data_IF_053919592866
#
_entry.id   IF_053919592866
#
_cell.length_a   1.000
_cell.length_b   1.000
_cell.length_c   1.000
_cell.angle_alpha   90.00
_cell.angle_beta   90.00
_cell.angle_gamma   90.00
#
_symmetry.space_group_name_H-M   'P 1'
#
loop_
_entity.id
_entity.type
_entity.pdbx_description
1 polymer ?
#
# COMPACT_ATOMS: atom_id res chain seq x y z
N UNK A 1 43.32 -0.64 -41.42
CA UNK A 1 43.45 -1.67 -40.83
C UNK A 1 43.45 -1.44 -39.33
N UNK A 2 42.20 -1.51 -38.73
CA UNK A 2 42.60 -0.96 -37.23
C UNK A 2 41.23 -2.54 -36.61
N UNK A 3 41.62 -2.70 -35.89
CA UNK A 3 41.49 -4.21 -35.10
C UNK A 3 40.33 -3.27 -34.22
N UNK A 4 39.11 -4.17 -33.78
CA UNK A 4 38.03 -3.88 -32.97
C UNK A 4 38.02 -5.00 -31.74
N UNK A 5 38.68 -4.55 -30.72
CA UNK A 5 39.00 -5.67 -29.35
C UNK A 5 37.62 -5.69 -29.32
N UNK A 6 36.65 -6.97 -29.51
CA UNK A 6 35.55 -6.95 -28.38
C UNK A 6 35.82 -7.42 -26.96
N UNK A 7 35.29 -6.35 -26.16
CA UNK A 7 35.30 -6.47 -24.94
C UNK A 7 34.37 -7.95 -24.43
N UNK A 8 34.61 -8.87 -23.87
CA UNK A 8 33.34 -9.84 -23.08
C UNK A 8 33.10 -9.79 -22.18
N UNK A 9 32.05 -8.70 -22.13
CA UNK A 9 31.72 -8.36 -20.89
C UNK A 9 30.50 -9.82 -20.65
N UNK A 10 30.75 -10.53 -19.80
CA UNK A 10 29.84 -11.82 -18.95
C UNK A 10 28.78 -11.03 -18.66
N UNK A 11 27.52 -10.31 -19.49
CA UNK A 11 26.11 -10.38 -19.11
C UNK A 11 25.84 -11.75 -18.51
N UNK A 12 25.96 -11.50 -17.31
CA UNK A 12 25.43 -12.66 -16.13
C UNK A 12 23.72 -12.72 -16.22
N UNK A 13 22.79 -13.72 -16.90
CA UNK A 13 21.51 -13.76 -17.62
C UNK A 13 21.02 -13.19 -15.96
N UNK A 14 20.09 -12.58 -16.44
CA UNK A 14 18.79 -12.40 -15.00
C UNK A 14 17.95 -13.68 -15.17
N UNK A 15 17.40 -13.67 -13.53
CA UNK A 15 16.65 -15.06 -13.38
C UNK A 15 15.71 -15.04 -14.44
N UNK A 16 15.52 -15.87 -15.57
CA UNK A 16 14.61 -16.24 -15.92
C UNK A 16 13.52 -16.80 -15.37
N UNK A 17 11.83 -16.47 -15.18
CA UNK A 17 11.01 -17.37 -14.42
C UNK A 17 10.66 -18.06 -16.23
N UNK A 18 10.72 -19.50 -16.00
CA UNK A 18 10.48 -19.95 -17.45
C UNK A 18 8.87 -20.78 -17.83
N UNK A 19 7.54 -19.87 -16.50
CA UNK A 19 6.66 -20.08 -17.17
C UNK A 19 5.63 -19.35 -16.47
N UNK A 20 4.47 -19.01 -17.19
CA UNK A 20 3.79 -18.23 -16.88
C UNK A 20 3.64 -18.52 -15.37
N UNK A 21 3.73 -17.28 -14.22
CA UNK A 21 3.28 -17.95 -12.77
C UNK A 21 1.94 -17.24 -13.29
N UNK A 22 0.45 -18.42 -12.78
CA UNK A 22 -0.93 -17.85 -12.23
C UNK A 22 -0.54 -16.98 -10.79
N UNK A 23 -1.43 -15.82 -10.71
CA UNK A 23 -1.80 -15.20 -9.65
C UNK A 23 -2.84 -15.64 -9.26
N UNK A 24 -3.28 -15.76 -8.25
CA UNK A 24 -4.81 -16.10 -7.54
C UNK A 24 -4.81 -14.66 -6.33
N UNK A 25 -6.15 -13.68 -7.03
CA UNK A 25 -6.53 -12.64 -5.60
C UNK A 25 -7.97 -13.58 -5.09
N UNK A 26 -7.73 -12.64 -4.04
CA UNK A 26 -9.15 -12.68 -3.27
C UNK A 26 -10.21 -11.86 -3.92
N UNK A 27 -11.33 -11.90 -4.11
CA UNK A 27 -12.17 -11.30 -4.57
C UNK A 27 -13.17 -11.02 -3.76
N UNK A 28 -13.35 -9.82 -3.21
CA UNK A 28 -14.58 -9.63 -2.31
C UNK A 28 -15.89 -9.63 -2.61
N UNK A 29 -16.26 -9.81 -4.15
CA UNK A 29 -17.37 -9.51 -4.90
C UNK A 29 -18.00 -10.95 -4.71
N UNK A 30 -16.79 -11.80 -5.13
CA UNK A 30 -17.17 -13.35 -5.32
C UNK A 30 -17.13 -13.90 -4.40
N UNK A 31 -16.21 -13.27 -3.27
CA UNK A 31 -15.88 -13.81 -2.00
C UNK A 31 -15.18 -15.30 -2.24
N UNK A 32 -14.44 -15.73 -3.25
CA UNK A 32 -13.53 -16.49 -3.85
C UNK A 32 -11.84 -15.78 -3.78
N UNK A 33 -11.56 -17.16 -4.23
CA UNK A 33 -9.72 -16.92 -5.07
C UNK A 33 -10.13 -16.74 -6.11
N UNK A 34 -9.76 -16.14 -6.97
CA UNK A 34 -10.23 -15.97 -8.51
C UNK A 34 -8.31 -16.30 -9.03
N UNK A 35 -7.97 -16.97 -10.23
CA UNK A 35 -7.06 -16.79 -11.16
C UNK A 35 -7.35 -15.15 -11.57
N UNK A 36 -6.36 -14.43 -11.86
CA UNK A 36 -6.22 -12.80 -12.33
C UNK A 36 -5.63 -12.84 -13.40
N UNK A 37 -7.23 -12.65 -13.88
CA UNK A 37 -6.45 -12.36 -15.66
C UNK A 37 -7.29 -10.37 -16.17
N UNK A 38 -6.29 -9.75 -16.26
CA UNK A 38 -6.72 -8.48 -16.87
C UNK A 38 -7.02 -8.75 -18.07
N UNK A 39 -8.16 -7.72 -17.96
CA UNK A 39 -8.71 -7.34 -19.45
C UNK A 39 -8.08 -5.86 -20.47
N UNK A 40 -7.67 -5.27 -19.31
CA UNK A 40 -6.84 -3.83 -19.72
C UNK A 40 -5.16 -4.28 -19.63
N UNK A 41 -4.32 -3.56 -20.92
CA UNK A 41 -3.22 -3.54 -20.79
C UNK A 41 -2.42 -2.11 -21.03
N UNK A 42 -2.03 -1.43 -20.11
CA UNK A 42 -1.68 -1.79 -18.46
C UNK A 42 -2.72 -2.13 -17.75
N UNK A 43 -2.55 -3.12 -16.70
CA UNK A 43 -3.68 -3.39 -15.78
C UNK A 43 -3.91 -2.02 -15.00
N UNK A 44 -5.59 -1.70 -15.12
CA UNK A 44 -5.87 -0.05 -14.33
C UNK A 44 -6.32 -0.60 -13.08
N UNK A 45 -5.75 -0.36 -12.12
CA UNK A 45 -5.62 0.01 -10.69
C UNK A 45 -6.02 1.43 -10.08
N UNK A 46 -7.15 0.93 -9.90
CA UNK A 46 -7.83 2.32 -8.71
C UNK A 46 -7.70 2.12 -7.38
N UNK A 47 -7.41 2.75 -6.14
CA UNK A 47 -7.11 2.68 -5.16
C UNK A 47 -7.72 4.19 -4.48
N UNK A 48 -8.40 4.23 -3.14
CA UNK A 48 -9.11 5.02 -2.45
C UNK A 48 -7.87 5.55 -1.61
N UNK A 49 -7.42 7.33 -2.33
CA UNK A 49 -6.65 8.07 -1.59
C UNK A 49 -7.04 8.13 0.01
N UNK A 50 -6.45 9.34 0.48
CA UNK A 50 -6.77 10.38 1.68
C UNK A 50 -8.05 10.99 1.60
N UNK A 51 -8.98 11.54 2.88
CA UNK A 51 -9.29 12.64 2.86
C UNK A 51 -8.85 13.67 3.51
N UNK A 52 -8.17 14.75 3.13
CA UNK A 52 -6.96 15.77 3.41
C UNK A 52 -7.41 16.62 4.20
N UNK A 53 -8.15 16.46 5.55
CA UNK A 53 -8.61 17.23 6.53
C UNK A 53 -7.49 16.79 7.70
N UNK A 54 -6.78 16.09 8.07
CA UNK A 54 -5.77 16.10 9.36
C UNK A 54 -4.68 14.89 8.94
N UNK A 55 -3.37 14.49 9.57
CA UNK A 55 -2.20 13.57 8.96
C UNK A 55 -2.80 12.08 8.76
N UNK A 56 -2.21 11.79 8.05
CA UNK A 56 -2.99 10.16 7.66
C UNK A 56 -2.18 9.15 9.25
N UNK A 57 -3.05 8.58 9.67
CA UNK A 57 -2.73 7.29 10.72
C UNK A 57 -2.04 6.05 10.42
N UNK A 58 -1.31 5.64 10.97
CA UNK A 58 -0.78 4.08 10.58
C UNK A 58 -1.61 3.33 10.19
N UNK A 59 -3.25 3.37 10.78
CA UNK A 59 -4.44 2.49 10.22
C UNK A 59 -4.69 2.64 8.43
N UNK A 60 -4.43 4.41 8.17
CA UNK A 60 -4.39 4.47 7.21
C UNK A 60 -2.83 3.88 6.10
N UNK A 61 -2.09 3.92 7.01
CA UNK A 61 -1.04 3.49 6.04
C UNK A 61 -1.28 1.69 5.71
N UNK A 62 -1.64 0.90 6.49
CA UNK A 62 -2.16 -0.37 6.52
C UNK A 62 -2.70 -0.91 5.15
N UNK A 63 -3.68 0.06 4.52
CA UNK A 63 -4.32 -0.35 3.52
C UNK A 63 -3.76 0.63 2.28
N UNK A 64 -2.55 1.23 2.35
CA UNK A 64 -1.94 2.07 1.34
C UNK A 64 -0.37 1.11 1.06
N UNK A 65 -0.22 0.57 2.56
CA UNK A 65 1.32 -0.49 1.76
C UNK A 65 0.50 -1.87 1.42
N UNK A 66 -0.89 -2.18 1.74
CA UNK A 66 -1.48 -3.63 1.25
C UNK A 66 -1.48 -3.02 -0.64
N UNK A 67 -1.96 -1.66 -0.98
CA UNK A 67 -1.73 -1.58 -2.30
C UNK A 67 -0.70 -0.99 -2.87
N UNK A 68 0.64 -0.91 -2.03
CA UNK A 68 1.52 -0.89 -2.30
C UNK A 68 2.08 -2.21 -2.93
N UNK A 69 2.43 -3.10 -1.90
CA UNK A 69 2.54 -4.83 -2.35
C UNK A 69 1.45 -4.99 -3.29
N UNK A 70 0.21 -5.02 -3.68
CA UNK A 70 -0.15 -5.29 -5.21
C UNK A 70 -0.04 -4.87 -5.88
N UNK A 71 0.80 -3.59 -6.09
CA UNK A 71 1.30 -2.48 -7.11
C UNK A 71 2.20 -3.77 -7.90
N UNK A 72 3.17 -3.62 -6.46
CA UNK A 72 5.07 -4.26 -7.11
C UNK A 72 4.82 -5.73 -7.00
N UNK A 73 4.39 -6.26 -6.53
CA UNK A 73 3.79 -7.87 -7.07
C UNK A 73 3.25 -7.91 -8.46
N UNK A 74 2.34 -7.40 -8.96
CA UNK A 74 2.03 -7.16 -10.37
C UNK A 74 2.95 -6.77 -11.31
N UNK A 75 3.90 -5.50 -10.77
CA UNK A 75 4.74 -5.42 -11.40
C UNK A 75 6.53 -6.51 -11.56
N UNK A 76 6.34 -7.03 -10.52
CA UNK A 76 7.58 -8.33 -10.52
C UNK A 76 7.52 -9.16 -11.15
N UNK A 77 5.79 -9.81 -11.60
CA UNK A 77 5.21 -10.80 -12.21
C UNK A 77 5.33 -10.16 -13.56
N UNK A 78 5.81 -9.07 -14.10
CA UNK A 78 6.04 -8.38 -15.50
C UNK A 78 4.79 -7.83 -16.06
N UNK A 79 4.05 -7.80 -14.97
CA UNK A 79 2.50 -6.67 -15.60
C UNK A 79 2.67 -5.19 -15.70
N UNK A 80 2.38 -4.67 -16.64
CA UNK A 80 2.32 -3.04 -16.90
C UNK A 80 1.01 -2.76 -15.82
N UNK A 81 1.13 -1.75 -15.11
CA UNK A 81 -0.01 -0.98 -14.33
C UNK A 81 0.11 0.19 -14.75
N UNK A 82 -0.88 1.04 -14.16
CA UNK A 82 -1.73 2.55 -14.38
C UNK A 82 -2.27 2.61 -13.24
N UNK A 83 -2.05 2.87 -11.98
CA UNK A 83 -2.11 3.32 -10.65
C UNK A 83 -2.61 4.65 -10.80
N UNK A 84 -4.17 4.85 -10.28
CA UNK A 84 -4.76 6.28 -9.94
C UNK A 84 -5.11 6.00 -8.51
N UNK A 85 -4.72 6.79 -7.66
CA UNK A 85 -5.16 7.54 -6.05
C UNK A 85 -5.52 8.31 -6.02
N UNK A 86 -7.12 8.66 -5.66
CA UNK A 86 -7.57 9.97 -5.32
C UNK A 86 -7.46 10.97 -4.22
N UNK A 87 -7.46 12.25 -4.16
CA UNK A 87 -7.23 12.71 -3.21
C UNK A 87 -8.46 13.62 -3.08
N UNK A 88 -9.30 13.19 -1.68
CA UNK A 88 -10.35 14.14 -1.75
C UNK A 88 -9.82 15.09 -0.69
N UNK A 89 -9.92 16.23 -1.31
CA UNK A 89 -9.63 17.47 -1.13
C UNK A 89 -11.17 18.48 -0.63
N UNK A 90 -12.48 17.74 -0.82
CA UNK A 90 -13.72 18.63 -0.70
C UNK A 90 -14.67 17.11 0.25
N UNK A 91 -14.94 17.82 1.63
CA UNK A 91 -15.91 17.01 2.07
C UNK A 91 -16.20 17.71 3.72
N UNK A 92 -17.19 17.01 4.57
CA UNK A 92 -17.72 17.81 5.45
C UNK A 92 -16.39 18.21 6.46
N UNK A 93 -15.50 17.57 6.82
CA UNK A 93 -14.36 17.67 7.61
C UNK A 93 -13.38 18.66 7.18
N UNK A 94 -12.98 18.70 6.03
CA UNK A 94 -12.45 19.46 5.41
C UNK A 94 -12.91 21.11 5.05
N UNK A 95 -13.98 20.97 5.16
CA UNK A 95 -15.01 21.79 5.11
C UNK A 95 -15.15 22.76 6.33
N UNK A 96 -15.26 22.09 7.81
CA UNK A 96 -15.06 22.53 8.87
C UNK A 96 -13.93 23.17 9.17
N UNK A 97 -13.19 22.22 9.15
CA UNK A 97 -11.53 23.02 9.12
C UNK A 97 -11.20 24.04 8.45
N UNK A 98 -11.37 23.89 7.19
CA UNK A 98 -11.10 25.52 6.29
C UNK A 98 -11.94 26.66 7.47
N UNK A 99 -13.56 26.85 7.58
CA UNK A 99 -13.76 27.35 8.46
C UNK A 99 -12.99 28.10 9.68
N UNK A 100 -12.82 26.83 10.61
CA UNK A 100 -12.64 26.80 11.43
C UNK A 100 -11.03 27.43 11.70
N UNK A 101 -10.54 27.33 10.64
CA UNK A 101 -9.12 28.39 10.70
C UNK A 101 -9.29 29.66 8.99
N UNK A 102 -10.55 30.12 9.15
CA UNK A 102 -10.53 30.87 8.10
C UNK A 102 -9.62 31.12 7.15
N UNK A 103 -9.77 30.04 6.53
CA UNK A 103 -9.03 30.01 5.28
C UNK A 103 -9.56 29.28 3.82
N UNK A 104 -9.28 29.89 2.53
CA UNK A 104 -9.90 28.35 1.51
C UNK A 104 -9.48 27.13 1.58
N UNK A 105 -9.95 25.98 1.20
CA UNK A 105 -10.10 25.01 1.04
C UNK A 105 -8.89 24.44 0.82
N UNK A 106 -7.83 24.82 -0.47
CA UNK A 106 -7.06 24.58 -1.21
C UNK A 106 -5.75 24.95 0.14
N UNK A 107 -6.10 25.98 0.50
CA UNK A 107 -4.75 26.38 1.99
C UNK A 107 -4.99 25.74 2.65
N UNK A 108 -6.63 24.91 3.25
CA UNK A 108 -6.00 24.45 4.60
C UNK A 108 -5.67 22.44 4.14
N UNK A 109 -6.36 22.23 3.10
CA UNK A 109 -6.02 20.96 2.95
C UNK A 109 -4.25 20.52 1.77
N UNK A 110 -3.60 21.90 1.95
CA UNK A 110 -1.78 21.62 1.20
C UNK A 110 -0.96 21.28 2.28
N UNK A 111 -0.89 21.85 3.66
CA UNK A 111 -0.09 21.06 4.19
C UNK A 111 -0.52 19.37 4.29
N UNK A 112 -1.37 19.29 4.20
CA UNK A 112 -2.18 17.51 4.70
C UNK A 112 -1.76 16.74 3.31
N UNK A 113 -1.97 17.15 2.42
CA UNK A 113 -1.52 16.76 1.14
C UNK A 113 0.24 16.79 0.75
N UNK A 114 0.75 17.77 1.08
CA UNK A 114 2.29 17.89 1.30
C UNK A 114 3.05 16.35 2.27
N UNK A 115 2.53 16.60 3.77
CA UNK A 115 2.30 15.83 4.33
C UNK A 115 2.12 14.14 4.16
N UNK A 116 0.85 13.30 3.54
CA UNK A 116 0.87 12.76 2.59
C UNK A 116 1.97 12.04 2.04
N UNK A 117 2.46 12.61 1.03
CA UNK A 117 3.35 12.55 0.09
C UNK A 117 4.67 12.70 0.38
N UNK A 118 5.14 13.06 1.62
CA UNK A 118 6.47 12.82 1.83
C UNK A 118 6.00 11.34 2.57
N UNK A 119 4.82 11.44 3.45
CA UNK A 119 4.78 9.93 4.27
C UNK A 119 4.99 8.78 3.78
N UNK A 120 4.24 8.79 2.68
CA UNK A 120 4.58 7.65 1.04
C UNK A 120 5.96 7.48 0.80
N UNK A 121 6.71 8.82 0.86
CA UNK A 121 8.21 8.63 0.34
C UNK A 121 8.82 8.05 1.51
N UNK A 122 8.50 8.29 3.15
CA UNK A 122 9.41 7.83 4.35
C UNK A 122 8.90 6.38 4.13
N UNK A 123 7.67 5.90 3.74
CA UNK A 123 7.15 4.39 3.57
C UNK A 123 7.62 3.56 2.74
N UNK A 124 8.62 4.32 1.64
CA UNK A 124 8.61 3.72 0.37
C UNK A 124 7.57 3.39 -0.30
N UNK A 125 6.46 3.56 -0.58
CA UNK A 125 5.09 3.43 -1.04
C UNK A 125 5.79 4.00 -2.43
N UNK A 126 4.96 3.29 -3.52
CA UNK A 126 5.56 3.65 -4.93
C UNK A 126 4.72 4.67 -5.51
N UNK A 127 4.79 5.65 -6.07
CA UNK A 127 3.91 6.52 -6.15
C UNK A 127 2.87 6.04 -7.56
N UNK A 128 1.45 6.64 -7.26
CA UNK A 128 1.12 5.87 -8.76
C UNK A 128 0.79 7.28 -9.63
N UNK A 129 0.38 6.72 -10.68
CA UNK A 129 0.33 7.29 -11.97
C UNK A 129 -0.37 8.61 -12.21
N UNK A 130 -1.29 8.85 -11.36
CA UNK A 130 -1.81 9.82 -11.35
C UNK A 130 -2.81 9.76 -9.88
N UNK A 131 -2.89 11.09 -9.00
CA UNK A 131 -3.32 11.56 -7.92
C UNK A 131 -4.50 12.91 -8.65
N UNK A 132 -5.67 12.29 -8.88
CA UNK A 132 -6.98 13.28 -8.99
C UNK A 132 -7.19 13.67 -7.79
N UNK A 133 -7.05 15.31 -7.88
CA UNK A 133 -8.26 16.08 -6.89
C UNK A 133 -9.78 16.04 -7.13
N UNK A 134 -10.25 15.75 -5.57
CA UNK A 134 -11.89 15.45 -6.21
C UNK A 134 -12.12 17.56 -6.64
N UNK A 135 -11.71 17.82 -6.22
CA UNK A 135 -12.42 19.46 -6.31
C UNK A 135 -12.08 20.09 -8.03
N UNK A 136 -11.06 19.21 -8.45
CA UNK A 136 -10.87 19.88 -10.16
C UNK A 136 -11.75 18.75 -10.88
N UNK A 137 -12.59 17.73 -10.34
CA UNK A 137 -13.69 16.83 -10.84
C UNK A 137 -14.97 17.59 -10.83
N UNK A 138 -15.39 18.68 -10.43
CA UNK A 138 -16.49 19.15 -9.87
C UNK A 138 -17.40 19.24 -11.14
N UNK A 139 -17.27 19.69 -12.42
CA UNK A 139 -18.04 19.77 -13.70
C UNK A 139 -18.62 18.52 -14.33
N UNK A 140 -17.42 17.77 -14.29
CA UNK A 140 -17.67 15.90 -14.46
C UNK A 140 -18.83 14.96 -13.29
N UNK A 141 -18.61 15.05 -12.51
CA UNK A 141 -19.67 14.73 -11.45
C UNK A 141 -21.13 15.30 -11.61
N UNK A 142 -21.06 16.71 -11.55
CA UNK A 142 -22.53 17.51 -12.33
C UNK A 142 -23.26 16.89 -13.70
N UNK A 143 -22.06 16.57 -14.54
CA UNK A 143 -22.57 15.82 -15.82
C UNK A 143 -23.35 14.66 -15.92
N UNK A 144 -22.27 13.85 -14.63
CA UNK A 144 -22.91 12.51 -13.60
C UNK A 144 -24.45 12.21 -13.30
N UNK A 145 -24.23 12.91 -12.18
CA UNK A 145 -26.08 13.44 -11.55
C UNK A 145 -26.99 13.92 -12.47
N UNK A 146 -26.49 14.63 -13.36
CA UNK A 146 -27.50 15.59 -14.76
C UNK A 146 -28.33 14.26 -15.49
N UNK A 147 -27.33 13.27 -15.53
CA UNK A 147 -27.03 12.18 -16.61
C UNK A 147 -28.23 11.12 -15.50
N UNK A 148 -27.70 10.84 -15.00
CA UNK A 148 -28.52 9.59 -13.49
C UNK A 148 -29.73 10.13 -13.43
N UNK A 149 -30.00 11.21 -13.29
CA UNK A 149 -31.49 12.10 -13.02
C UNK A 149 -32.18 11.66 -14.08
N UNK A 150 -31.40 12.38 -15.76
CA UNK A 150 -32.46 11.84 -16.90
C UNK A 150 -32.58 10.43 -16.96
N UNK A 151 -32.22 9.75 -16.40
CA UNK A 151 -32.08 7.64 -16.42
C UNK A 151 -33.25 8.04 -15.30
N UNK A 152 -33.81 8.47 -14.38
CA UNK A 152 -34.47 8.15 -13.55
C UNK A 152 -34.33 7.17 -12.23
N UNK A 153 -32.51 7.14 -11.98
CA UNK A 153 -31.82 6.75 -11.23
C UNK A 153 -31.63 7.70 -10.11
N UNK A 154 -32.00 8.66 -10.14
CA UNK A 154 -31.74 10.11 -9.06
C UNK A 154 -32.73 10.80 -8.91
N UNK A 155 -32.40 11.62 -8.24
CA UNK A 155 -34.16 12.30 -7.89
C UNK A 155 -33.99 13.43 -6.85
N UNK A 156 -34.43 14.85 -6.81
CA UNK A 156 -34.30 15.88 -6.16
C UNK A 156 -34.95 15.65 -4.68
N UNK A 157 -34.38 15.79 -3.45
CA UNK A 157 -35.27 15.60 -2.35
C UNK A 157 -35.95 16.99 -2.14
N UNK A 158 -36.82 17.00 -1.06
CA UNK A 158 -37.56 18.26 -0.09
C UNK A 158 -36.41 18.94 0.22
N UNK A 159 -35.20 18.80 0.78
CA UNK A 159 -34.08 19.58 1.27
C UNK A 159 -33.36 20.08 0.01
N UNK A 160 -33.87 19.93 -1.13
CA UNK A 160 -33.17 20.09 -2.20
C UNK A 160 -31.43 19.27 -2.68
N UNK A 161 -30.97 18.57 -1.54
CA UNK A 161 -30.10 17.62 -2.36
C UNK A 161 -30.50 16.81 -3.43
N UNK A 162 -29.62 15.84 -4.23
CA UNK A 162 -29.46 15.19 -5.17
C UNK A 162 -29.62 14.04 -4.73
N UNK A 163 -29.96 12.85 -4.60
CA UNK A 163 -30.03 11.52 -3.97
C UNK A 163 -30.28 10.58 -5.08
N UNK A 164 -29.15 9.12 -4.79
CA UNK A 164 -29.52 7.95 -5.99
C UNK A 164 -30.43 7.23 -5.23
N UNK A 165 -31.20 6.58 -5.85
CA UNK A 165 -32.48 5.76 -5.67
C UNK A 165 -31.74 4.40 -6.12
N UNK A 166 -31.41 3.59 -4.48
CA UNK A 166 -30.88 2.20 -4.60
C UNK A 166 -32.35 1.81 -5.01
N UNK A 167 -33.61 1.46 -4.98
CA UNK A 167 -34.42 0.91 -5.49
C UNK A 167 -34.23 0.49 -7.16
N UNK A 168 -34.38 1.51 -7.75
CA UNK A 168 -33.52 1.57 -9.21
C UNK A 168 -32.66 1.01 -9.56
N UNK A 169 -31.42 0.41 -8.71
CA UNK A 169 -30.49 -0.75 -8.86
C UNK A 169 -30.29 -2.05 -8.65
N UNK A 170 -31.18 -2.98 -9.07
CA UNK A 170 -31.47 -4.27 -8.84
C UNK A 170 -30.02 -5.15 -8.02
N UNK A 171 -29.33 -4.31 -8.21
CA UNK A 171 -27.72 -5.11 -7.78
C UNK A 171 -27.35 -4.53 -6.61
N UNK A 172 -28.25 -3.58 -5.98
CA UNK A 172 -27.34 -2.90 -4.83
C UNK A 172 -27.22 -4.04 -3.63
N UNK A 173 -25.94 -4.50 -3.04
CA UNK A 173 -25.51 -5.07 -1.89
C UNK A 173 -25.10 -6.16 -2.02
N UNK A 174 -24.71 -6.51 -3.95
CA UNK A 174 -23.88 -7.59 -4.42
C UNK A 174 -22.53 -7.51 -3.50
N UNK A 175 -22.11 -6.47 -3.33
CA UNK A 175 -20.75 -6.27 -3.11
C UNK A 175 -20.37 -7.04 -1.07
N UNK A 176 -21.14 -6.47 -0.72
CA UNK A 176 -21.22 -6.15 0.91
C UNK A 176 -22.37 -7.29 1.31
N UNK A 177 -22.99 -7.68 0.11
CA UNK A 177 -23.22 -8.95 0.61
C UNK A 177 -24.07 -8.66 1.79
N UNK A 178 -25.01 -7.56 1.95
CA UNK A 178 -26.13 -6.77 2.69
C UNK A 178 -27.64 -7.20 2.15
N UNK A 179 -28.62 -7.76 2.85
CA UNK A 179 -29.70 -7.56 2.18
C UNK A 179 -30.14 -6.03 2.27
N UNK A 180 -30.53 -6.06 1.76
CA UNK A 180 -31.66 -4.55 1.25
C UNK A 180 -32.79 -4.08 3.08
N UNK A 181 -33.51 -5.29 3.54
CA UNK A 181 -34.00 -5.43 4.25
C UNK A 181 -33.59 -5.65 5.46
N UNK A 182 -31.97 -5.70 6.03
CA UNK A 182 -31.81 -5.89 7.06
C UNK A 182 -30.73 -3.95 6.85
N UNK A 183 -30.83 -3.72 6.31
CA UNK A 183 -30.38 -2.23 5.94
C UNK A 183 -31.19 -1.56 6.37
N UNK A 184 -32.74 -1.61 5.95
CA UNK A 184 -33.15 -0.49 6.29
C UNK A 184 -33.82 -0.69 7.88
N UNK A 185 -33.07 -2.05 8.93
CA UNK A 185 -33.39 -2.03 10.18
C UNK A 185 -32.44 -1.80 10.73
N UNK A 186 -31.80 -1.76 10.13
CA UNK A 186 -30.11 -0.87 10.86
C UNK A 186 -29.64 0.49 11.41
N UNK A 187 -30.18 0.74 12.13
CA UNK A 187 -29.94 2.12 12.83
C UNK A 187 -28.58 2.91 13.13
N UNK A 188 -27.75 2.29 12.03
CA UNK A 188 -26.09 2.31 12.06
C UNK A 188 -25.47 3.22 11.21
N UNK A 189 -25.65 3.39 10.38
CA UNK A 189 -25.51 4.15 8.97
C UNK A 189 -25.47 5.87 9.28
N UNK A 190 -24.81 6.88 9.52
CA UNK A 190 -24.06 8.32 9.17
C UNK A 190 -25.32 8.45 8.51
N UNK A 191 -26.35 9.28 9.21
CA UNK A 191 -27.69 10.06 9.00
C UNK A 191 -27.53 11.08 7.63
N UNK A 192 -26.06 11.67 7.71
CA UNK A 192 -25.55 12.82 7.26
C UNK A 192 -25.34 12.60 5.87
N UNK A 193 -25.27 11.41 5.14
CA UNK A 193 -24.81 10.71 4.09
C UNK A 193 -26.28 9.94 3.19
N UNK A 194 -27.42 9.96 4.31
CA UNK A 194 -28.65 9.37 3.83
C UNK A 194 -29.99 10.07 3.93
N UNK A 195 -30.64 10.00 2.98
CA UNK A 195 -32.13 10.45 2.87
C UNK A 195 -32.45 10.50 4.64
N UNK A 196 -32.85 10.88 5.21
CA UNK A 196 -33.97 10.88 6.62
C UNK A 196 -35.37 10.05 6.50
N UNK A 197 -36.01 10.07 5.00
CA UNK A 197 -37.18 9.47 4.89
C UNK A 197 -37.14 8.47 4.18
N UNK A 198 -36.12 7.98 3.66
CA UNK A 198 -35.63 6.80 3.10
C UNK A 198 -34.25 6.52 3.23
N UNK A 199 -34.19 5.51 4.54
CA UNK A 199 -32.72 5.51 4.71
C UNK A 199 -31.95 4.46 3.98
N UNK A 200 -32.25 4.43 2.81
CA UNK A 200 -31.38 3.51 2.13
C UNK A 200 -30.99 4.23 0.42
N UNK A 201 -31.69 5.41 0.47
CA UNK A 201 -31.13 6.37 -0.88
C UNK A 201 -29.53 7.67 -0.26
N UNK A 202 -28.53 7.21 -0.72
CA UNK A 202 -27.79 8.14 -0.72
C UNK A 202 -27.17 9.31 -1.45
N UNK A 203 -27.12 10.37 -1.02
CA UNK A 203 -26.84 11.67 -1.53
C UNK A 203 -25.50 11.63 -2.57
N UNK A 204 -25.72 12.07 -3.64
CA UNK A 204 -24.51 12.57 -4.88
C UNK A 204 -24.84 14.01 -5.04
N UNK A 205 -25.53 15.09 -4.80
CA UNK A 205 -24.95 16.55 -4.38
C UNK A 205 -25.66 16.90 -3.27
N UNK A 206 -25.13 17.44 -2.35
CA UNK A 206 -25.59 17.87 -1.41
C UNK A 206 -25.49 19.40 -1.06
N UNK A 207 -27.10 20.00 -1.61
CA UNK A 207 -27.79 21.28 -1.39
C UNK A 207 -27.12 22.25 0.04
N UNK A 208 -26.85 23.11 -0.59
CA UNK A 208 -25.64 24.36 -0.24
C UNK A 208 -26.70 24.74 1.01
N UNK A 209 -25.96 25.09 2.67
CA UNK A 209 -26.14 25.34 3.56
C UNK A 209 -25.35 26.49 3.80
N UNK A 210 -25.80 27.78 4.24
CA UNK A 210 -24.61 28.65 4.69
C UNK A 210 -23.97 28.81 6.29
N UNK A 211 -24.57 28.01 7.22
CA UNK A 211 -24.23 26.85 8.35
C UNK A 211 -23.36 26.30 8.45
N UNK A 212 -23.44 25.37 7.59
CA UNK A 212 -22.57 24.39 7.34
C UNK A 212 -21.57 24.49 6.54
N UNK A 213 -21.33 24.98 5.06
CA UNK A 213 -20.92 25.53 3.98
C UNK A 213 -20.29 26.60 3.94
N UNK A 214 -20.64 27.83 4.38
CA UNK A 214 -19.91 28.99 4.65
C UNK A 214 -19.94 29.48 3.17
N UNK A 215 -18.35 29.99 2.60
CA UNK A 215 -18.40 30.17 1.62
C UNK A 215 -17.99 29.46 0.25
N UNK A 216 -17.79 27.84 0.64
CA UNK A 216 -17.43 27.02 -0.31
C UNK A 216 -19.01 26.22 -0.80
N UNK A 217 -18.93 26.46 -2.16
CA UNK A 217 -20.04 25.60 -2.78
C UNK A 217 -19.75 25.81 -4.17
N UNK A 218 -20.15 25.17 -5.14
CA UNK A 218 -20.17 25.09 -6.75
C UNK A 218 -21.54 25.48 -7.42
N UNK A 219 -21.85 25.93 -8.34
CA UNK A 219 -22.99 25.96 -8.90
C UNK A 219 -23.86 25.32 -9.74
N UNK A 220 -24.69 24.51 -9.89
CA UNK A 220 -24.95 23.34 -10.95
C UNK A 220 -26.55 23.83 -11.11
N UNK A 221 -27.09 22.89 -12.03
CA UNK A 221 -28.29 22.74 -12.56
C UNK A 221 -29.23 22.38 -11.55
N UNK A 222 -29.26 21.50 -10.31
CA UNK A 222 -29.95 21.29 -9.06
C UNK A 222 -29.79 22.23 -7.74
N UNK A 223 -28.73 23.05 -8.55
CA UNK A 223 -28.79 24.67 -7.08
C UNK A 223 -27.35 24.45 -6.85
N UNK A 224 -26.86 25.51 -5.72
CA UNK A 224 -26.18 25.34 -5.71
C UNK A 224 -25.73 23.99 -4.26
N UNK A 225 -24.31 23.63 -4.19
CA UNK A 225 -23.74 22.94 -3.29
C UNK A 225 -22.35 22.01 -3.81
N UNK A 226 -22.16 20.70 -3.46
CA UNK A 226 -21.40 19.98 -3.64
C UNK A 226 -21.67 18.59 -3.44
N UNK A 227 -20.53 17.89 -4.11
CA UNK A 227 -20.57 16.28 -4.13
C UNK A 227 -20.65 16.18 -3.57
N UNK A 228 -21.80 14.05 -2.94
CA UNK A 228 -21.39 13.50 -2.41
C UNK A 228 -20.35 12.70 -2.54
N UNK A 229 -18.98 12.28 -1.26
CA UNK A 229 -18.56 11.51 -1.46
C UNK A 229 -18.37 10.31 -2.22
N UNK A 230 -18.52 9.72 -2.29
CA UNK A 230 -19.25 8.33 -2.79
C UNK A 230 -18.72 8.09 -4.81
N UNK A 231 -19.60 9.62 -5.31
CA UNK A 231 -19.39 9.93 -6.79
C UNK A 231 -18.29 10.53 -6.80
N UNK A 232 -17.35 10.93 -5.97
CA UNK A 232 -15.75 11.66 -6.29
C UNK A 232 -14.95 10.20 -6.97
N UNK A 233 -14.67 9.11 -6.41
CA UNK A 233 -14.37 8.03 -7.25
C UNK A 233 -15.05 7.64 -8.16
N UNK A 234 -16.06 7.15 -8.14
CA UNK A 234 -16.31 6.70 -9.12
C UNK A 234 -16.56 7.73 -10.63
N UNK A 235 -16.37 9.13 -10.57
CA UNK A 235 -16.21 10.27 -11.59
C UNK A 235 -14.51 10.15 -11.73
N UNK A 236 -13.79 9.77 -10.64
CA UNK A 236 -12.28 10.14 -10.93
C UNK A 236 -11.53 9.05 -11.81
N UNK A 237 -12.01 7.53 -11.46
CA UNK A 237 -11.94 6.70 -11.73
C UNK A 237 -12.48 6.19 -13.13
N UNK A 238 -13.54 6.37 -13.68
CA UNK A 238 -14.26 6.51 -14.70
C UNK A 238 -13.65 7.59 -15.83
N UNK A 239 -13.30 8.51 -15.41
CA UNK A 239 -12.41 9.63 -16.33
C UNK A 239 -11.38 9.34 -16.90
N UNK A 240 -9.96 8.95 -15.81
CA UNK A 240 -8.87 8.63 -16.00
C UNK A 240 -8.44 7.12 -16.39
N UNK A 241 -9.01 6.22 -15.91
CA UNK A 241 -9.30 4.68 -16.32
C UNK A 241 -10.40 4.01 -17.08
N UNK A 242 -11.20 4.81 -17.63
CA UNK A 242 -12.29 4.53 -18.23
C UNK A 242 -13.54 3.52 -17.50
N UNK A 243 -14.38 3.18 -18.27
CA UNK A 243 -15.95 3.06 -18.33
C UNK A 243 -15.83 1.35 -17.06
N UNK A 244 -14.59 0.43 -17.33
CA UNK A 244 -14.60 -0.90 -16.33
C UNK A 244 -12.87 -0.67 -16.01
N UNK A 245 -12.81 -1.20 -14.77
CA UNK A 245 -11.57 -1.61 -14.26
C UNK A 245 -11.06 -2.66 -14.02
N UNK A 246 -9.47 -3.26 -13.84
CA UNK A 246 -8.97 -4.23 -13.78
C UNK A 246 -9.46 -4.64 -11.91
N UNK A 247 -8.73 -3.66 -11.12
CA UNK A 247 -8.66 -3.70 -10.04
C UNK A 247 -9.35 -2.21 -9.49
N UNK A 248 -10.00 -2.33 -8.20
CA UNK A 248 -10.26 -1.28 -7.31
C UNK A 248 -9.91 -1.98 -5.81
N UNK A 249 -9.45 -1.22 -4.64
CA UNK A 249 -8.77 -1.42 -3.71
C UNK A 249 -9.14 -0.61 -2.97
N UNK A 250 -8.96 -1.03 -1.48
CA UNK A 250 -9.15 -0.26 -0.48
C UNK A 250 -9.19 -0.91 1.17
N UNK A 251 -9.59 -0.08 2.15
CA UNK A 251 -10.00 -0.89 3.05
C UNK A 251 -11.36 -1.68 3.52
N UNK A 252 -11.40 -2.60 4.57
CA UNK A 252 -12.80 -3.35 4.32
C UNK A 252 -14.66 -2.38 4.80
N UNK A 253 -13.60 -0.78 5.69
CA UNK A 253 -14.70 -0.10 5.64
C UNK A 253 -14.96 0.61 4.70
N UNK A 254 -14.06 0.56 3.50
CA UNK A 254 -15.16 1.50 2.55
C UNK A 254 -15.84 0.10 1.41
N UNK A 255 -15.75 -1.16 1.95
CA UNK A 255 -16.81 -2.29 1.08
C UNK A 255 -18.48 -0.89 1.03
N UNK A 256 -19.11 -1.11 2.19
CA UNK A 256 -19.64 -0.13 2.75
C UNK A 256 -19.91 0.55 3.35
N UNK A 257 -20.60 1.79 2.74
CA UNK A 257 -21.47 2.02 1.38
C UNK A 257 -20.39 2.63 1.13
N UNK A 258 -18.91 3.00 0.67
CA UNK A 258 -18.49 3.41 -0.64
C UNK A 258 -18.37 2.83 -1.74
N UNK A 259 -17.64 1.47 -1.72
CA UNK A 259 -18.00 1.17 -2.82
C UNK A 259 -19.03 0.52 -3.36
N UNK A 260 -20.07 -0.27 -2.33
CA UNK A 260 -21.35 -0.90 -2.98
C UNK A 260 -21.83 0.94 -4.13
N UNK A 261 -21.93 1.93 -3.31
CA UNK A 261 -22.20 2.86 -4.05
C UNK A 261 -21.88 3.07 -5.29
N UNK A 262 -20.53 3.03 -5.07
CA UNK A 262 -19.52 3.63 -6.72
C UNK A 262 -19.92 2.25 -7.77
N UNK A 263 -20.41 1.32 -7.26
CA UNK A 263 -20.88 0.35 -8.40
C UNK A 263 -22.42 0.94 -8.63
N UNK A 264 -22.78 1.38 -8.03
CA UNK A 264 -24.26 1.80 -8.36
C UNK A 264 -24.12 2.88 -9.00
N UNK A 265 -23.18 3.79 -9.14
CA UNK A 265 -23.25 5.31 -9.81
C UNK A 265 -22.71 4.71 -10.63
N UNK A 266 -21.36 4.06 -10.98
CA UNK A 266 -20.78 3.46 -12.34
C UNK A 266 -21.46 2.84 -13.25
N UNK A 267 -21.97 1.49 -12.77
CA UNK A 267 -22.62 1.10 -13.75
C UNK A 267 -24.10 1.23 -14.18
N UNK A 268 -24.82 2.30 -13.37
CA UNK A 268 -26.23 3.13 -13.79
C UNK A 268 -25.73 4.00 -15.12
N UNK A 269 -24.22 4.58 -15.33
CA UNK A 269 -23.63 5.49 -16.16
C UNK A 269 -23.12 4.97 -17.48
N UNK A 270 -22.95 3.90 -17.21
CA UNK A 270 -21.42 2.95 -18.21
C UNK A 270 -23.08 1.83 -18.76
N UNK A 271 -23.48 1.20 -17.88
CA UNK A 271 -24.58 0.22 -18.61
C UNK A 271 -23.45 -0.96 -18.40
N UNK A 272 -22.37 -1.44 -17.80
CA UNK A 272 -20.82 -2.48 -17.60
C UNK A 272 -20.87 -2.47 -16.43
N UNK A 273 -20.26 -3.51 -16.11
CA UNK A 273 -19.90 -4.29 -15.10
C UNK A 273 -18.56 -3.27 -14.92
N UNK A 274 -18.35 -2.38 -13.39
CA UNK A 274 -17.60 -1.56 -13.08
C UNK A 274 -15.79 -1.84 -12.77
N UNK A 275 -16.12 -2.72 -11.83
CA UNK A 275 -14.49 -3.16 -11.26
C UNK A 275 -14.68 -5.17 -11.74
N UNK A 276 -13.67 -5.69 -12.13
CA UNK A 276 -13.79 -7.03 -12.22
C UNK A 276 -12.73 -7.82 -10.69
N UNK A 277 -11.83 -6.78 -9.99
CA UNK A 277 -11.28 -7.53 -8.76
C UNK A 277 -11.48 -6.37 -7.63
N UNK A 278 -12.34 -7.03 -6.93
CA UNK A 278 -12.16 -5.99 -5.81
C UNK A 278 -11.51 -6.55 -4.53
N UNK A 279 -10.83 -5.57 -3.93
CA UNK A 279 -9.68 -6.41 -2.42
C UNK A 279 -9.77 -5.23 -1.63
N UNK A 280 -9.68 -5.56 -0.52
CA UNK A 280 -10.02 -5.09 1.06
C UNK A 280 -8.92 -5.07 1.36
N UNK A 281 -8.29 -4.79 2.14
CA UNK A 281 -7.57 -4.71 3.54
C UNK A 281 -8.35 -4.63 4.70
N UNK A 282 -8.15 -5.72 5.74
CA UNK A 282 -8.49 -5.42 7.00
C UNK A 282 -7.95 -4.47 7.54
N UNK A 283 -8.93 -4.08 8.77
CA UNK A 283 -8.38 -3.20 10.13
C UNK A 283 -7.27 -3.47 10.44
N UNK A 284 -6.54 -2.56 10.97
CA UNK A 284 -4.99 -2.15 11.99
C UNK A 284 -6.05 -1.84 13.18
N UNK A 285 -5.66 -2.48 14.75
CA UNK A 285 -5.93 -2.45 15.76
C UNK A 285 -4.73 -2.09 16.66
N UNK A 286 -4.79 -1.19 17.69
CA UNK A 286 -3.73 -0.64 18.65
C UNK A 286 -4.20 -1.40 19.96
N UNK A 287 -3.24 -2.20 20.42
CA UNK A 287 -3.49 -3.25 21.60
C UNK A 287 -4.89 -3.68 21.48
N UNK A 288 -5.32 -4.46 20.72
CA UNK A 288 -6.41 -4.78 20.32
C UNK A 288 -8.05 -4.54 20.14
N UNK A 289 -7.94 -2.83 20.60
CA UNK A 289 -8.65 -1.65 20.20
C UNK A 289 -8.79 -0.99 19.09
N UNK A 290 -9.66 -0.99 18.97
CA UNK A 290 -10.08 -0.01 17.59
C UNK A 290 -9.30 1.29 17.66
N UNK A 291 -8.74 2.00 17.06
CA UNK A 291 -7.51 2.87 16.63
C UNK A 291 -8.54 4.22 16.97
N UNK A 292 -8.85 5.02 17.98
CA UNK A 292 -9.37 6.74 18.52
C UNK A 292 -8.48 7.32 19.20
N UNK A 293 -8.72 9.08 18.93
CA UNK A 293 -8.18 10.36 19.50
C UNK A 293 -9.04 9.69 20.83
N UNK A 294 -10.00 9.35 21.33
CA UNK A 294 -10.51 9.37 22.63
C UNK A 294 -9.92 8.25 23.16
N UNK A 295 -9.26 7.77 22.73
CA UNK A 295 -9.10 6.27 23.71
C UNK A 295 -7.38 6.54 23.69
N UNK A 296 -6.33 7.51 23.57
CA UNK A 296 -4.88 8.41 23.42
C UNK A 296 -4.31 6.79 22.53
N UNK A 297 -5.39 6.34 21.46
CA UNK A 297 -3.85 4.98 21.18
C UNK A 297 -3.84 5.63 19.47
N UNK A 298 -4.20 6.58 19.17
CA UNK A 298 -4.18 7.37 17.96
C UNK A 298 -2.56 7.59 17.20
N UNK A 299 -1.66 6.61 16.36
CA UNK A 299 -0.68 7.40 16.12
C UNK A 299 -0.66 8.14 14.28
N UNK A 300 -0.17 8.90 14.26
CA UNK A 300 0.33 9.22 13.04
C UNK A 300 2.17 8.51 12.54
N UNK A 301 2.20 8.61 11.47
CA UNK A 301 3.54 8.05 11.28
C UNK A 301 4.76 8.88 12.01
N UNK A 302 4.52 10.41 11.96
CA UNK A 302 5.35 11.38 12.37
C UNK A 302 5.39 10.99 14.04
N UNK A 303 4.58 10.68 14.76
CA UNK A 303 4.54 9.80 15.95
C UNK A 303 5.42 8.73 16.42
N UNK A 304 5.52 8.30 15.66
CA UNK A 304 6.61 6.61 15.29
C UNK A 304 7.87 7.22 14.96
N UNK A 305 8.04 8.09 13.80
CA UNK A 305 9.65 8.66 13.74
C UNK A 305 9.88 9.46 14.72
N UNK A 306 9.65 10.18 15.82
CA UNK A 306 9.99 10.99 16.75
C UNK A 306 9.87 10.16 17.94
N UNK A 307 9.94 9.09 18.01
CA UNK A 307 10.29 8.00 19.00
C UNK A 307 11.35 7.23 18.30
N UNK A 308 11.97 7.74 17.37
CA UNK A 308 12.97 7.11 16.95
C UNK A 308 13.05 5.80 16.37
N UNK A 309 11.77 5.18 15.42
CA UNK A 309 11.45 4.36 14.75
C UNK A 309 11.93 4.78 13.08
N UNK A 310 12.12 3.96 12.41
CA UNK A 310 12.37 4.45 11.09
C UNK A 310 10.80 3.92 10.04
N UNK A 311 11.37 4.45 8.69
CA UNK A 311 10.29 4.38 7.94
C UNK A 311 9.82 2.87 7.49
N UNK A 312 11.10 2.28 7.23
CA UNK A 312 11.52 1.05 7.06
C UNK A 312 10.94 -0.05 8.07
N UNK A 313 11.33 -0.05 9.85
CA UNK A 313 10.41 -0.70 10.67
C UNK A 313 8.83 -0.40 10.75
N UNK A 314 8.50 0.98 10.53
CA UNK A 314 6.83 1.02 10.12
C UNK A 314 6.68 0.02 9.20
N UNK A 315 7.29 0.45 7.98
CA UNK A 315 6.70 -0.54 6.79
C UNK A 315 6.47 -1.85 6.70
N UNK A 316 7.62 -2.35 7.42
CA UNK A 316 7.94 -3.75 7.60
C UNK A 316 7.14 -4.24 9.11
N UNK A 317 6.74 -3.81 10.07
CA UNK A 317 5.43 -4.52 10.90
C UNK A 317 4.38 -4.20 10.32
N UNK A 318 3.96 -3.09 9.48
CA UNK A 318 2.57 -2.98 8.67
C UNK A 318 2.45 -4.10 7.05
N UNK A 319 3.80 -4.40 6.80
CA UNK A 319 3.25 -5.41 5.73
C UNK A 319 3.39 -6.87 6.04
N UNK A 320 4.03 -6.96 7.31
CA UNK A 320 4.34 -8.52 7.49
C UNK A 320 3.29 -9.10 7.92
N UNK A 321 1.79 -8.72 8.17
CA UNK A 321 0.70 -9.43 8.33
C UNK A 321 -0.09 -9.60 6.93
N UNK A 322 -0.94 -10.97 7.02
CA UNK A 322 -1.79 -10.90 5.57
C UNK A 322 -2.86 -9.90 5.47
N UNK A 323 -2.52 -9.25 3.73
CA UNK A 323 -3.61 -7.84 4.18
C UNK A 323 -5.08 -8.39 4.35
N UNK A 324 -5.93 -9.36 4.15
CA UNK A 324 -6.85 -9.72 4.73
C UNK A 324 -7.45 -10.22 6.19
N UNK A 325 -5.80 -10.17 6.92
CA UNK A 325 -6.35 -9.99 8.31
C UNK A 325 -5.78 -8.57 9.35
N UNK A 326 -6.75 -8.83 10.55
CA UNK A 326 -6.98 -7.90 11.13
C UNK A 326 -5.36 -8.19 11.64
N UNK A 327 -4.42 -6.98 11.88
CA UNK A 327 -3.00 -6.45 12.29
C UNK A 327 -3.11 -6.07 13.58
N UNK A 328 -2.63 -6.15 14.47
CA UNK A 328 -2.58 -6.09 16.02
C UNK A 328 -1.17 -5.07 16.28
N UNK A 329 -1.50 -3.47 15.89
CA UNK A 329 -0.14 -3.01 16.37
C UNK A 329 0.30 -3.07 17.66
N UNK A 330 1.17 -3.10 18.52
CA UNK A 330 1.92 -3.07 19.52
C UNK A 330 3.66 -1.98 19.39
N UNK A 331 3.99 -1.76 20.91
CA UNK A 331 5.08 -0.91 20.68
C UNK A 331 6.08 -2.20 20.69
N UNK A 332 5.98 -3.38 20.97
CA UNK A 332 6.91 -4.45 21.21
C UNK A 332 6.81 -4.96 20.15
N UNK A 333 5.43 -5.26 19.10
CA UNK A 333 5.62 -5.50 17.59
C UNK A 333 6.67 -4.57 16.88
N UNK A 334 6.34 -3.41 17.30
CA UNK A 334 7.21 -2.58 16.36
C UNK A 334 8.69 -2.72 16.73
N UNK A 335 9.50 -2.83 18.21
CA UNK A 335 10.57 -3.42 18.35
C UNK A 335 11.03 -4.33 17.96
N UNK A 336 10.00 -5.57 17.65
CA UNK A 336 10.51 -7.07 16.95
C UNK A 336 10.81 -6.93 15.54
N UNK A 337 10.05 -5.80 15.00
CA UNK A 337 10.34 -5.27 13.24
C UNK A 337 11.64 -4.67 13.30
N UNK A 338 12.04 -4.21 14.06
CA UNK A 338 13.37 -3.54 14.34
C UNK A 338 14.68 -4.35 14.14
N UNK A 339 14.20 -5.58 14.97
CA UNK A 339 14.85 -6.81 15.45
C UNK A 339 14.98 -7.20 13.85
N UNK A 340 14.07 -7.96 13.31
CA UNK A 340 13.94 -8.35 12.07
C UNK A 340 14.74 -8.04 11.12
N UNK A 341 14.74 -6.63 10.91
CA UNK A 341 14.97 -5.39 10.11
C UNK A 341 16.59 -5.67 10.50
N UNK A 342 16.91 -5.17 11.38
CA UNK A 342 18.87 -5.75 12.15
C UNK A 342 19.35 -7.34 11.70
N UNK A 343 18.43 -8.01 11.77
CA UNK A 343 19.13 -9.43 11.56
C UNK A 343 19.28 -9.63 9.78
N UNK A 344 18.57 -9.03 8.97
CA UNK A 344 18.92 -8.38 7.48
C UNK A 344 19.63 -7.76 6.87
N UNK A 345 19.81 -6.98 7.71
CA UNK A 345 21.32 -5.73 7.73
C UNK A 345 22.66 -6.77 7.81
N UNK A 346 22.44 -7.02 9.09
CA UNK A 346 23.35 -8.11 9.58
C UNK A 346 23.88 -9.19 8.09
N UNK A 347 23.23 -10.06 7.95
CA UNK A 347 22.92 -11.10 7.07
C UNK A 347 23.82 -10.07 5.87
N UNK A 348 23.41 -9.28 5.34
CA UNK A 348 23.64 -8.27 4.01
C UNK A 348 24.91 -7.80 4.22
N UNK A 349 25.53 -6.95 5.35
CA UNK A 349 26.88 -6.81 5.56
C UNK A 349 27.81 -8.35 5.41
N UNK A 350 27.30 -9.16 5.89
CA UNK A 350 28.23 -10.42 6.00
C UNK A 350 28.80 -11.16 4.52
N UNK A 351 27.42 -10.62 3.96
CA UNK A 351 27.18 -11.28 2.51
C UNK A 351 28.52 -10.48 1.60
N UNK A 352 28.48 -8.90 2.15
CA UNK A 352 29.27 -8.05 1.53
C UNK A 352 31.03 -8.12 1.76
N UNK A 353 31.00 -9.05 2.92
CA UNK A 353 32.59 -9.29 3.58
C UNK A 353 33.68 -9.54 2.13
N UNK A 354 34.34 -8.63 2.08
CA UNK A 354 35.64 -9.19 0.98
C UNK A 354 36.73 -9.47 1.19
N UNK A 355 36.98 -10.40 2.58
CA UNK A 355 37.52 -11.50 2.67
C UNK A 355 37.03 -13.06 2.11
N UNK A 356 35.97 -13.17 1.38
CA UNK A 356 35.45 -14.30 0.55
C UNK A 356 36.28 -14.22 -0.25
N UNK A 357 36.63 -15.73 -1.01
CA UNK A 357 37.70 -16.20 -2.03
C UNK A 357 37.33 -16.15 -3.39
N UNK A 358 37.61 -15.75 -4.43
CA UNK A 358 37.28 -15.47 -5.56
C UNK A 358 37.05 -16.76 -6.06
N UNK A 359 35.65 -17.63 -5.96
CA UNK A 359 35.56 -18.89 -6.96
C UNK A 359 34.69 -19.27 -7.63
N UNK A 360 33.74 -20.13 -8.06
CA UNK A 360 32.73 -20.30 -8.66
C UNK A 360 31.36 -20.16 -7.90
N UNK A 361 29.74 -20.14 -8.14
CA UNK A 361 28.74 -20.06 -7.31
C UNK A 361 28.58 -21.61 -7.29
N UNK A 362 28.67 -21.76 -6.03
CA UNK A 362 28.56 -23.41 -5.58
C UNK A 362 27.01 -23.89 -5.94
N UNK A 363 26.70 -25.51 -6.12
CA UNK A 363 25.88 -25.67 -6.90
C UNK A 363 24.56 -25.58 -5.62
N UNK A 364 25.01 -25.63 -4.01
CA UNK A 364 24.41 -26.07 -3.26
C UNK A 364 23.51 -24.60 -2.76
N UNK A 365 24.39 -23.17 -3.10
CA UNK A 365 24.07 -22.42 -3.04
C UNK A 365 22.71 -21.46 -3.97
N UNK A 366 23.38 -21.97 -5.24
CA UNK A 366 22.65 -22.00 -6.53
C UNK A 366 20.93 -22.50 -6.06
N UNK A 367 20.79 -23.94 -5.87
CA UNK A 367 20.19 -24.80 -5.62
C UNK A 367 18.73 -24.24 -4.38
N UNK A 368 19.69 -23.44 -3.13
CA UNK A 368 18.80 -22.69 -2.04
C UNK A 368 18.23 -21.46 -2.66
N UNK A 369 18.84 -20.79 -3.37
CA UNK A 369 18.46 -19.40 -3.99
C UNK A 369 17.46 -19.78 -4.87
N UNK A 370 17.15 -20.91 -5.81
CA UNK A 370 16.17 -21.15 -6.46
C UNK A 370 15.09 -21.71 -6.06
N UNK A 371 15.19 -22.44 -4.76
CA UNK A 371 13.94 -22.92 -4.03
C UNK A 371 13.61 -21.87 -3.19
N UNK A 372 14.53 -20.74 -2.44
CA UNK A 372 13.89 -19.89 -2.47
C UNK A 372 12.83 -18.60 -2.72
N UNK A 373 13.42 -18.72 -4.06
CA UNK A 373 12.84 -17.59 -5.02
C UNK A 373 11.24 -18.65 -5.37
N UNK A 374 11.54 -19.82 -5.41
CA UNK A 374 10.24 -20.71 -6.05
C UNK A 374 9.16 -20.48 -4.85
N UNK A 375 9.84 -20.37 -3.16
CA UNK A 375 8.52 -20.40 -2.56
C UNK A 375 8.00 -19.42 -1.75
N UNK A 376 9.10 -18.12 -2.32
CA UNK A 376 8.56 -16.69 -2.43
C UNK A 376 7.55 -16.25 -3.14
N UNK A 377 7.74 -16.67 -4.47
CA UNK A 377 6.98 -16.07 -5.44
C UNK A 377 5.75 -16.93 -5.48
N UNK A 378 5.61 -18.56 -4.94
CA UNK A 378 4.38 -18.99 -4.87
C UNK A 378 3.87 -18.58 -3.42
N UNK A 379 4.03 -18.12 -2.71
CA UNK A 379 3.60 -17.77 -1.28
C UNK A 379 2.76 -16.26 -2.26
N UNK A 380 3.93 -15.20 -2.36
CA UNK A 380 3.27 -13.80 -3.23
C UNK A 380 2.05 -14.15 -4.15
N UNK A 381 1.93 -15.45 -4.97
CA UNK A 381 1.04 -15.60 -6.03
C UNK A 381 -0.14 -16.03 -5.36
N UNK A 382 -0.22 -17.05 -4.61
CA UNK A 382 -1.38 -17.09 -3.53
C UNK A 382 -1.91 -16.04 -2.75
N UNK A 383 -2.93 -15.22 -3.31
CA UNK A 383 -3.32 -13.79 -2.85
C UNK A 383 -2.63 -12.89 -1.76
N UNK A 384 -1.86 -12.47 -2.21
CA UNK A 384 -0.34 -12.06 -1.64
C UNK A 384 -0.13 -12.05 -0.61
N UNK A 385 0.12 -13.68 -0.21
CA UNK A 385 0.66 -14.42 0.80
C UNK A 385 1.90 -13.92 1.54
N UNK A 386 2.34 -12.66 1.54
CA UNK A 386 3.83 -11.73 2.47
C UNK A 386 4.08 -12.56 3.42
N UNK A 387 3.26 -13.13 4.43
CA UNK A 387 3.46 -13.72 5.47
C UNK A 387 4.26 -14.64 5.48
N UNK A 388 3.94 -15.73 4.98
CA UNK A 388 4.47 -17.04 3.86
C UNK A 388 6.03 -16.79 3.30
N UNK A 389 6.04 -15.53 2.53
CA UNK A 389 7.45 -15.21 1.42
C UNK A 389 8.06 -14.89 2.77
N UNK A 390 7.82 -13.94 4.15
CA UNK A 390 8.71 -13.60 5.03
C UNK A 390 9.35 -14.70 5.65
N UNK A 391 8.68 -15.72 5.87
CA UNK A 391 9.08 -16.92 6.16
C UNK A 391 10.50 -17.61 5.57
N UNK A 392 9.72 -17.40 4.54
CA UNK A 392 10.75 -18.40 3.54
C UNK A 392 12.14 -17.24 3.37
N UNK A 393 12.15 -16.28 3.62
CA UNK A 393 13.41 -15.66 3.31
C UNK A 393 14.27 -15.61 4.87
N UNK A 394 13.54 -15.56 5.99
CA UNK A 394 14.00 -15.79 7.11
C UNK A 394 14.80 -17.52 7.40
N UNK A 395 13.97 -18.50 6.60
CA UNK A 395 14.72 -19.91 6.72
C UNK A 395 15.73 -19.87 5.67
N UNK A 396 15.08 -19.63 4.05
CA UNK A 396 17.06 -18.93 3.40
C UNK A 396 18.15 -18.68 4.03
N UNK A 397 17.81 -17.47 5.17
CA UNK A 397 18.61 -16.56 5.70
C UNK A 397 19.74 -17.26 6.49
N UNK A 398 18.81 -18.40 7.57
CA UNK A 398 19.10 -19.48 8.86
C UNK A 398 19.86 -20.45 7.79
N UNK A 399 19.59 -20.91 6.64
CA UNK A 399 20.48 -22.16 5.88
C UNK A 399 21.69 -21.46 4.95
N UNK A 400 21.88 -20.56 4.75
CA UNK A 400 23.06 -19.67 4.27
C UNK A 400 24.04 -19.38 5.32
N UNK A 401 23.69 -18.92 6.42
CA UNK A 401 24.49 -18.54 7.77
C UNK A 401 25.05 -19.87 8.02
N UNK A 402 24.48 -20.97 8.86
CA UNK A 402 24.80 -22.31 8.47
C UNK A 402 25.48 -22.79 7.50
N UNK A 403 26.16 -22.34 6.31
CA UNK A 403 26.49 -23.03 5.23
C UNK A 403 28.20 -22.27 5.06
N UNK A 404 27.56 -20.43 5.73
CA UNK A 404 28.96 -19.85 5.84
C UNK A 404 29.67 -20.21 7.15
N UNK A 405 28.87 -20.58 8.14
CA UNK A 405 29.65 -20.96 9.72
C UNK A 405 30.28 -22.28 9.46
N UNK A 406 30.11 -23.02 8.69
CA UNK A 406 30.54 -24.44 8.66
C UNK A 406 31.89 -24.51 7.87
N UNK A 407 31.89 -23.46 6.68
CA UNK A 407 33.03 -22.95 6.13
C UNK A 407 34.00 -22.43 6.56
N UNK A 408 34.10 -21.64 7.66
CA UNK A 408 34.60 -20.71 8.77
C UNK A 408 35.20 -21.04 9.52
N UNK A 409 34.94 -22.67 9.83
CA UNK A 409 35.67 -23.85 11.18
C UNK A 409 36.56 -24.51 10.89
N UNK A 410 37.50 -24.92 11.02
CA UNK A 410 38.90 -25.66 10.88
C UNK A 410 38.86 -25.94 9.29
N UNK A 411 39.90 -25.00 8.76
CA UNK A 411 40.70 -25.97 7.85
C UNK A 411 41.34 -27.30 7.69
N UNK A 412 41.02 -28.20 6.89
CA UNK A 412 41.61 -29.59 6.80
C UNK A 412 42.04 -29.18 5.28
N UNK A 413 42.96 -29.47 4.83
CA UNK A 413 43.44 -29.72 3.58
C UNK A 413 43.13 -30.00 2.31
N UNK A 414 42.00 -30.61 2.85
CA UNK A 414 41.36 -31.50 1.85
C UNK A 414 39.60 -31.25 1.32
N UNK A 415 39.18 -29.89 1.96
CA UNK A 415 37.87 -29.23 1.69
C UNK A 415 37.73 -28.08 0.89
N UNK A 416 37.20 -28.56 -0.54
CA UNK A 416 37.69 -27.60 -1.59
C UNK A 416 36.00 -26.64 -1.46
N UNK A 417 34.89 -26.61 -0.24
CA UNK A 417 33.98 -26.14 -0.47
C UNK A 417 34.03 -24.89 0.26
N UNK A 418 34.58 -23.75 0.31
CA UNK A 418 34.61 -22.68 0.84
C UNK A 418 33.55 -21.86 -0.17
N UNK A 419 32.98 -20.93 1.14
CA UNK A 419 31.65 -19.99 0.45
C UNK A 419 32.77 -19.03 -0.19
N UNK A 420 32.43 -18.72 -1.43
CA UNK A 420 32.87 -17.71 -2.41
C UNK A 420 32.00 -16.30 -2.22
N UNK A 421 33.13 -15.57 -2.89
CA UNK A 421 32.47 -14.46 -3.35
C UNK A 421 31.54 -13.97 -4.08
N UNK A 422 31.34 -15.05 -5.66
CA UNK A 422 30.34 -15.20 -6.38
C UNK A 422 29.15 -16.04 -5.72
N UNK A 423 29.07 -16.48 -5.08
CA UNK A 423 27.86 -16.76 -3.75
C UNK A 423 27.10 -16.07 -3.50
N UNK A 424 27.83 -15.08 -2.79
CA UNK A 424 27.21 -13.96 -2.08
C UNK A 424 26.95 -13.07 -2.88
N UNK A 425 27.64 -12.20 -4.08
CA UNK A 425 26.99 -11.90 -5.01
C UNK A 425 25.97 -12.23 -5.40
N UNK A 426 25.77 -13.62 -6.15
CA UNK A 426 24.48 -14.23 -6.41
C UNK A 426 23.13 -13.97 -5.46
N UNK A 427 23.75 -13.96 -4.03
CA UNK A 427 22.16 -13.99 -2.87
C UNK A 427 22.36 -12.21 -3.07
N UNK A 428 23.20 -11.28 -3.13
CA UNK A 428 22.87 -9.83 -2.96
C UNK A 428 21.87 -10.16 -4.20
N UNK A 429 22.33 -10.23 -5.17
CA UNK A 429 21.45 -10.25 -6.66
C UNK A 429 20.07 -10.96 -6.53
N UNK A 430 19.44 -11.60 -5.95
CA UNK A 430 18.72 -12.38 -5.48
C UNK A 430 17.84 -11.42 -4.40
N UNK A 431 18.07 -10.95 -3.25
CA UNK A 431 17.98 -9.96 -2.15
C UNK A 431 17.07 -9.14 -3.29
N UNK A 432 18.13 -7.78 -3.40
CA UNK A 432 17.68 -6.93 -4.95
C UNK A 432 16.57 -7.50 -5.17
N UNK A 433 16.25 -8.71 -6.01
CA UNK A 433 15.32 -8.89 -7.15
C UNK A 433 14.00 -8.61 -5.70
N UNK A 434 14.05 -9.46 -4.74
CA UNK A 434 12.64 -9.86 -4.39
C UNK A 434 12.52 -8.32 -3.01
N UNK A 435 13.54 -7.81 -2.69
CA UNK A 435 13.06 -5.90 -2.51
C UNK A 435 12.32 -5.46 -3.19
N UNK A 436 12.30 -5.24 -4.31
CA UNK A 436 11.74 -4.33 -5.66
C UNK A 436 10.22 -4.78 -4.85
N UNK A 437 9.86 -5.97 -4.27
CA UNK A 437 8.35 -6.15 -3.50
C UNK A 437 8.72 -6.14 -2.22
N UNK A 438 9.38 -6.26 -1.25
CA UNK A 438 9.20 -5.85 -0.05
C UNK A 438 9.30 -4.58 0.07
N UNK A 439 10.79 -3.63 -0.10
CA UNK A 439 10.92 -2.26 -0.11
C UNK A 439 11.64 -2.06 0.75
N UNK A 440 12.20 -3.06 1.86
CA UNK A 440 13.07 -2.64 3.69
C UNK A 440 13.97 -3.28 3.75
N UNK A 441 14.72 -4.18 2.50
CA UNK A 441 15.94 -4.11 2.53
C UNK A 441 17.14 -3.16 2.90
N UNK A 442 18.09 -3.27 3.57
CA UNK A 442 18.64 -1.69 4.19
C UNK A 442 20.29 -2.04 3.55
N UNK A 443 19.76 -2.11 1.69
CA UNK A 443 20.90 -2.31 1.08
C UNK A 443 22.48 -1.08 0.95
N UNK A 444 21.51 0.16 1.51
CA UNK A 444 22.18 1.47 1.52
C UNK A 444 22.92 1.23 2.79
N UNK A 445 24.20 1.47 2.73
CA UNK A 445 24.84 1.88 4.83
C UNK A 445 24.23 3.15 5.22
N UNK A 446 23.61 3.55 6.24
CA UNK A 446 23.57 4.38 6.76
C UNK A 446 24.94 5.30 6.74
N UNK A 447 24.76 6.98 5.84
CA UNK A 447 25.43 7.61 6.59
C UNK A 447 26.04 7.77 8.39
N UNK A 448 27.27 7.45 7.90
CA UNK A 448 27.54 7.21 9.69
C UNK A 448 28.25 8.10 9.65
N UNK A 449 28.02 9.44 10.69
CA UNK A 449 28.43 10.60 10.82
C UNK A 449 29.89 10.12 11.41
N UNK A 450 30.98 11.16 10.54
CA UNK A 450 32.55 11.20 10.54
C UNK A 450 32.77 10.73 12.38
N UNK A 451 32.11 11.65 13.34
CA UNK A 451 32.52 11.72 14.82
C UNK A 451 32.29 10.31 15.37
N UNK A 452 31.08 9.69 14.56
CA UNK A 452 30.65 8.29 14.99
C UNK A 452 31.75 7.47 14.43
N UNK A 453 32.39 7.42 13.09
CA UNK A 453 33.70 6.11 12.77
C UNK A 453 34.70 6.36 13.67
N UNK A 454 34.64 7.65 14.22
CA UNK A 454 36.05 7.93 14.72
C UNK A 454 36.02 7.47 16.35
N UNK A 455 34.34 7.34 16.86
CA UNK A 455 34.71 6.62 18.29
C UNK A 455 34.67 5.15 17.79
N UNK A 456 34.27 4.62 16.92
CA UNK A 456 34.29 3.31 16.33
C UNK A 456 35.92 3.06 16.14
N UNK A 457 36.43 3.75 15.79
CA UNK A 457 38.51 3.80 15.88
C UNK A 457 38.79 3.84 16.94
N UNK A 458 38.68 4.34 17.97
CA UNK A 458 39.52 4.91 19.45
C UNK A 458 39.36 3.50 19.97
N UNK A 459 37.46 2.94 20.26
CA UNK A 459 37.33 1.62 20.84
C UNK A 459 37.82 0.67 20.23
N UNK A 460 38.30 0.62 18.60
CA UNK A 460 39.20 -0.92 18.36
C UNK A 460 40.66 -0.75 18.98
N UNK A 461 41.23 0.36 18.90
CA UNK A 461 42.68 0.90 19.33
C UNK A 461 42.26 0.78 20.69
N UNK A 462 41.71 0.97 21.93
CA UNK A 462 41.57 0.80 22.96
C UNK A 462 41.73 -0.78 23.26
N UNK A 463 40.94 -1.52 22.68
CA UNK A 463 40.62 -2.80 22.44
C UNK A 463 41.80 -4.06 21.69
N UNK A 464 42.55 -3.14 20.99
CA UNK A 464 43.62 -3.82 21.08
C UNK A 464 45.29 -3.74 21.75
N UNK A 465 44.73 -2.81 22.58
CA UNK A 465 46.31 -2.12 23.66
C UNK A 465 45.61 -2.80 24.77
N UNK A 466 44.08 -3.62 25.00
CA UNK A 466 43.23 -4.03 26.37
C UNK A 466 43.19 -3.32 27.18
N UNK A 467 42.78 -1.66 26.89
CA UNK A 467 42.45 -0.84 27.54
C UNK A 467 41.08 -0.85 27.66
N UNK A 468 40.47 -1.82 28.47
CA UNK A 468 38.96 -2.22 28.71
C UNK A 468 38.45 -0.77 29.21
N UNK A 469 38.67 -0.10 30.33
CA UNK A 469 37.88 0.82 30.25
C UNK A 469 37.67 2.23 29.07
N UNK A 470 38.55 2.23 28.73
CA UNK A 470 38.90 3.65 27.45
C UNK A 470 37.34 2.73 26.15
N UNK A 471 37.26 1.22 26.00
CA UNK A 471 36.82 0.89 25.43
C UNK A 471 35.37 0.93 25.43
N UNK A 472 35.07 0.55 27.03
CA UNK A 472 33.88 0.46 27.39
C UNK A 472 33.11 1.84 27.47
N UNK A 473 33.67 3.56 27.40
CA UNK A 473 33.22 4.47 27.67
C UNK A 473 32.78 4.94 25.98
#
# INVERSE_FOLDING_TARGET
MKGWIRSNSTKTRPFRMNTAIDLFLYNTLSREKERFLPVNDPVKLYTCGPTVYDYAHIGNFRTYIFEDLLKRVLLFLGYSVYHVMNITDVDDKTLAGARKKGCSLEKYCQPYIHAFFADLETLHILKADAYPHATHYIPQMIEAIQQLINQGVAYIGQDQSVYFSISQFPNYGALSHLNLEELRNSARIDADEYDKDNLCDFVLWKAYDPDRDGEIFWESPFGKGRPGWHLECSIMSMSLLGQSLDIHAGGVDNIFPHHENEIAQSESLSHKPFVRYWLHSHHLLVDRKKMSKSLGNFFTLRDLLDQGFSGEEVRYLLLQGHYRTQLNFTQEGLHASRQSLKRLRDFICRLEDPSYPDDIIHPEVATACQSFLETFITSLTNDLNISSSLAALFDFIRKINSSIDQHTGIQTETDSSVFSKQDAQHILALLRKIDQVLGVLPFSQPDIPEEVLLLVEQREAARKVKNWQEADR
#
